data_IF_582599629285
#
_entry.id   IF_582599629285
#
_cell.length_a   1.000
_cell.length_b   1.000
_cell.length_c   1.000
_cell.angle_alpha   90.00
_cell.angle_beta   90.00
_cell.angle_gamma   90.00
#
_symmetry.space_group_name_H-M   'P 1'
#
loop_
_entity.id
_entity.type
_entity.pdbx_description
1 polymer ?
#
# COMPACT_ATOMS: atom_id res chain seq x y z
N UNK A 1 11.47 21.50 -3.20
CA UNK A 1 10.84 22.61 -3.65
C UNK A 1 9.83 22.29 -4.36
N UNK A 2 9.49 21.35 -5.11
CA UNK A 2 8.63 20.61 -5.89
C UNK A 2 7.58 19.71 -5.86
N UNK A 3 7.87 19.09 -4.77
CA UNK A 3 7.17 18.16 -3.40
C UNK A 3 6.31 19.16 -2.66
N UNK A 4 6.66 20.12 -2.16
CA UNK A 4 6.10 21.01 -1.58
C UNK A 4 4.89 21.90 -2.14
N UNK A 5 5.59 22.35 -3.61
CA UNK A 5 4.73 23.52 -4.51
C UNK A 5 3.80 22.53 -4.98
N UNK A 6 4.01 21.35 -5.81
CA UNK A 6 3.33 20.19 -6.41
C UNK A 6 1.95 20.12 -5.03
N UNK A 7 2.73 19.41 -4.26
CA UNK A 7 1.94 18.90 -3.06
C UNK A 7 0.46 19.96 -2.63
N UNK A 8 0.77 21.28 -2.97
CA UNK A 8 -0.50 22.23 -2.48
C UNK A 8 -1.03 22.73 -3.49
N UNK A 9 -0.41 22.95 -4.74
CA UNK A 9 -1.44 23.79 -5.35
C UNK A 9 -1.70 22.35 -6.70
N UNK A 10 -1.12 21.38 -6.82
CA UNK A 10 -1.46 20.36 -7.36
C UNK A 10 -2.30 19.31 -6.35
N UNK A 11 -1.96 19.21 -5.43
CA UNK A 11 -2.86 18.18 -4.54
C UNK A 11 -3.49 18.91 -3.83
N UNK A 12 -3.60 19.37 -2.68
CA UNK A 12 -4.20 20.38 -2.50
C UNK A 12 -5.53 21.04 -2.70
N UNK A 13 -5.44 21.56 -4.18
CA UNK A 13 -5.94 22.23 -4.28
C UNK A 13 -7.21 21.56 -5.09
N UNK A 14 -6.64 20.34 -6.00
CA UNK A 14 -7.35 19.46 -6.95
C UNK A 14 -7.94 18.96 -5.63
N UNK A 15 -7.81 18.15 -4.61
CA UNK A 15 -8.46 17.62 -3.78
C UNK A 15 -9.52 18.24 -2.86
N UNK A 16 -9.16 19.57 -2.88
CA UNK A 16 -10.13 20.46 -2.46
C UNK A 16 -11.60 20.84 -3.69
N UNK A 17 -11.47 20.82 -4.33
CA UNK A 17 -12.16 21.18 -5.13
C UNK A 17 -12.79 20.17 -5.84
N UNK A 18 -12.33 18.80 -5.78
CA UNK A 18 -13.45 17.56 -5.87
C UNK A 18 -14.22 17.01 -4.76
N UNK A 19 -13.71 17.26 -3.76
CA UNK A 19 -14.81 17.46 -2.12
C UNK A 19 -15.64 18.54 -1.86
N UNK A 20 -15.48 19.60 -2.47
CA UNK A 20 -16.26 20.42 -2.74
C UNK A 20 -17.26 20.59 -3.97
N UNK A 21 -16.96 19.48 -4.89
CA UNK A 21 -17.89 19.55 -6.23
C UNK A 21 -18.71 17.98 -5.25
N UNK A 22 -18.44 17.59 -4.67
CA UNK A 22 -18.92 16.36 -4.01
C UNK A 22 -19.93 16.75 -2.89
N UNK A 23 -19.50 17.60 -2.33
CA UNK A 23 -20.27 17.96 -0.79
C UNK A 23 -21.80 18.89 -1.74
N UNK A 24 -21.32 20.04 -2.64
CA UNK A 24 -22.27 20.37 -3.31
C UNK A 24 -23.35 19.65 -4.02
N UNK A 25 -23.23 18.58 -4.52
CA UNK A 25 -23.94 17.43 -5.11
C UNK A 25 -24.57 16.37 -4.20
N UNK A 26 -24.67 16.50 -3.03
CA UNK A 26 -25.23 15.83 -1.85
C UNK A 26 -24.32 14.70 -1.48
N UNK A 27 -22.65 14.49 -1.60
CA UNK A 27 -22.04 13.57 -1.47
C UNK A 27 -21.70 12.95 -2.73
N UNK A 28 -21.85 13.04 -3.83
CA UNK A 28 -21.74 12.04 -4.98
C UNK A 28 -20.62 12.02 -5.29
N UNK A 29 -20.59 10.81 -6.13
CA UNK A 29 -18.59 10.91 -6.54
C UNK A 29 -18.97 11.80 -7.94
N UNK A 30 -17.28 11.98 -8.17
CA UNK A 30 -17.27 12.76 -9.47
C UNK A 30 -17.48 12.42 -10.71
N UNK A 31 -17.55 11.50 -10.71
CA UNK A 31 -18.23 10.65 -11.67
C UNK A 31 -19.56 10.85 -12.49
N UNK A 32 -20.62 10.79 -11.49
CA UNK A 32 -22.19 11.58 -10.95
C UNK A 32 -22.14 12.85 -11.46
N UNK A 33 -21.31 13.34 -10.55
CA UNK A 33 -21.34 14.71 -10.77
C UNK A 33 -20.86 15.47 -12.16
N UNK A 34 -19.61 14.92 -12.90
CA UNK A 34 -19.50 14.84 -14.08
C UNK A 34 -20.86 14.03 -15.33
N UNK A 35 -21.43 13.32 -14.89
CA UNK A 35 -22.59 12.92 -15.54
C UNK A 35 -23.61 14.06 -15.39
N UNK A 36 -24.06 14.62 -14.41
CA UNK A 36 -24.76 15.79 -13.90
C UNK A 36 -24.75 17.17 -15.15
N UNK A 37 -23.40 17.47 -14.66
CA UNK A 37 -23.02 18.78 -15.34
C UNK A 37 -22.79 18.51 -16.97
N UNK A 38 -21.98 17.52 -17.32
CA UNK A 38 -21.35 17.59 -19.15
C UNK A 38 -22.47 16.46 -19.93
N UNK A 39 -22.61 15.29 -18.84
CA UNK A 39 -23.73 14.02 -19.50
C UNK A 39 -22.79 12.82 -19.46
N UNK A 40 -23.63 11.48 -19.74
CA UNK A 40 -23.43 9.94 -19.76
C UNK A 40 -22.03 9.95 -20.34
N UNK A 41 -21.88 10.34 -21.56
CA UNK A 41 -20.00 10.07 -22.14
C UNK A 41 -19.16 10.51 -21.97
N UNK A 42 -19.42 11.63 -20.78
CA UNK A 42 -18.33 12.34 -20.70
C UNK A 42 -17.83 11.60 -18.79
N UNK A 43 -18.74 11.16 -18.19
CA UNK A 43 -18.85 9.88 -17.15
C UNK A 43 -17.96 8.84 -17.25
N UNK A 44 -18.33 8.22 -18.66
CA UNK A 44 -17.89 6.87 -19.16
C UNK A 44 -16.64 7.30 -19.21
N UNK A 45 -16.22 8.15 -20.45
CA UNK A 45 -14.87 8.61 -20.42
C UNK A 45 -14.06 8.93 -19.38
N UNK A 46 -14.46 9.52 -18.51
CA UNK A 46 -13.78 9.92 -17.22
C UNK A 46 -13.55 8.64 -16.02
N UNK A 47 -14.49 7.82 -16.42
CA UNK A 47 -14.49 6.35 -15.24
C UNK A 47 -13.29 5.61 -16.12
N UNK A 48 -13.14 5.25 -17.72
CA UNK A 48 -12.34 4.65 -18.06
C UNK A 48 -11.15 5.29 -17.66
N UNK A 49 -10.63 6.66 -17.81
CA UNK A 49 -9.16 7.20 -17.75
C UNK A 49 -8.89 6.98 -16.38
N UNK A 50 -9.95 7.09 -15.50
CA UNK A 50 -9.40 7.14 -14.00
C UNK A 50 -9.19 5.71 -13.41
N UNK A 51 -9.84 4.65 -14.49
CA UNK A 51 -9.38 3.59 -13.94
C UNK A 51 -7.76 3.04 -14.35
N UNK A 52 -8.02 3.02 -16.12
CA UNK A 52 -5.95 3.50 -16.45
C UNK A 52 -4.86 3.69 -15.29
N UNK A 53 -5.67 5.24 -15.22
CA UNK A 53 -4.61 5.59 -14.18
C UNK A 53 -4.16 4.90 -13.33
N UNK A 54 -5.29 4.37 -12.18
CA UNK A 54 -5.15 3.84 -11.31
C UNK A 54 -4.33 2.26 -11.43
N UNK A 55 -4.89 1.49 -12.46
CA UNK A 55 -3.74 0.45 -13.09
C UNK A 55 -2.43 0.64 -13.34
N UNK A 56 -1.89 2.02 -13.64
CA UNK A 56 -0.84 2.57 -14.18
C UNK A 56 0.07 2.63 -12.89
N UNK A 57 -0.39 3.12 -12.02
CA UNK A 57 -0.18 4.15 -10.67
C UNK A 57 0.31 2.49 -9.95
N UNK A 58 -0.91 1.34 -9.55
CA UNK A 58 -0.68 0.45 -9.18
C UNK A 58 0.41 -0.28 -9.55
N UNK A 59 0.69 -0.34 -11.15
CA UNK A 59 1.93 -1.54 -11.71
C UNK A 59 3.08 -0.54 -11.61
N UNK A 60 3.39 0.96 -11.44
CA UNK A 60 4.37 1.32 -11.15
C UNK A 60 4.81 1.40 -9.41
N UNK A 61 4.10 1.47 -8.45
CA UNK A 61 4.37 1.29 -7.65
C UNK A 61 5.14 -0.52 -7.09
N UNK A 62 4.20 -1.34 -7.65
CA UNK A 62 4.32 -2.60 -7.80
C UNK A 62 5.96 -3.16 -8.17
N UNK A 63 6.06 -2.32 -9.17
CA UNK A 63 7.22 -2.10 -10.02
C UNK A 63 8.56 -1.68 -8.61
N UNK A 64 8.25 -0.50 -8.38
CA UNK A 64 9.03 0.12 -7.36
C UNK A 64 9.44 -0.87 -6.32
N UNK A 65 8.71 -1.70 -5.82
CA UNK A 65 8.53 -2.41 -4.61
C UNK A 65 9.50 -3.86 -4.80
N UNK A 66 8.97 -4.24 -5.87
CA UNK A 66 9.69 -5.16 -6.76
C UNK A 66 10.77 -5.36 -6.56
N UNK A 67 11.40 -3.97 -7.28
CA UNK A 67 13.17 -3.63 -7.07
C UNK A 67 13.55 -3.38 -5.67
N UNK A 68 12.78 -3.12 -4.98
CA UNK A 68 13.49 -3.28 -3.53
C UNK A 68 13.78 -4.35 -2.98
N UNK A 69 12.71 -5.31 -3.44
CA UNK A 69 13.12 -6.71 -2.56
C UNK A 69 14.09 -7.66 -3.74
N UNK A 70 14.21 -7.44 -4.70
CA UNK A 70 14.72 -8.00 -5.46
C UNK A 70 16.23 -8.50 -4.93
N UNK A 71 16.98 -9.61 -5.48
CA UNK A 71 18.52 -10.04 -5.10
C UNK A 71 18.76 -9.58 -6.27
N UNK A 72 20.21 -9.47 -6.13
CA UNK A 72 21.76 -8.93 -6.84
C UNK A 72 22.04 -10.30 -7.19
N UNK A 73 22.41 -10.44 -8.74
CA UNK A 73 22.53 -11.78 -9.39
C UNK A 73 24.05 -11.23 -10.07
N UNK A 74 25.39 -12.05 -9.53
CA UNK A 74 26.36 -12.45 -10.24
C UNK A 74 26.62 -13.26 -11.33
N UNK A 75 26.63 -14.09 -12.18
CA UNK A 75 27.43 -15.55 -12.67
C UNK A 75 26.02 -15.94 -12.56
N UNK A 76 25.08 -15.78 -12.49
CA UNK A 76 23.27 -16.93 -11.96
C UNK A 76 23.45 -16.91 -10.50
N UNK A 77 24.35 -16.66 -10.02
CA UNK A 77 24.04 -17.06 -8.34
C UNK A 77 24.00 -15.55 -7.53
N UNK A 78 23.20 -15.95 -6.48
CA UNK A 78 22.90 -14.80 -5.36
C UNK A 78 24.28 -14.57 -4.97
N UNK A 79 24.53 -12.81 -5.25
CA UNK A 79 25.12 -12.11 -4.06
C UNK A 79 24.64 -11.94 -2.96
N UNK A 80 24.76 -12.94 -2.02
CA UNK A 80 24.16 -12.70 -0.75
C UNK A 80 24.80 -11.19 0.14
N UNK A 81 26.17 -10.73 -0.24
CA UNK A 81 26.60 -9.86 0.16
C UNK A 81 25.96 -8.51 -0.19
N UNK A 82 25.50 -8.26 -1.47
CA UNK A 82 25.05 -6.98 -1.80
C UNK A 82 23.02 -7.06 -1.89
N UNK A 83 22.75 -8.12 -2.01
CA UNK A 83 21.79 -8.84 -1.60
C UNK A 83 20.83 -9.04 -0.29
N UNK A 84 22.14 -8.47 0.99
CA UNK A 84 21.48 -8.60 1.95
C UNK A 84 20.54 -7.60 2.95
N UNK A 85 20.51 -6.49 2.52
CA UNK A 85 19.55 -4.97 2.57
C UNK A 85 18.66 -5.55 2.50
N UNK A 86 18.24 -5.72 1.04
CA UNK A 86 16.86 -5.97 -0.25
C UNK A 86 16.23 -6.72 0.96
N UNK A 87 16.96 -8.12 1.23
CA UNK A 87 15.99 -9.53 1.62
C UNK A 87 15.54 -9.35 3.05
N UNK A 88 16.60 -8.67 3.86
CA UNK A 88 16.31 -7.67 5.41
C UNK A 88 14.80 -6.94 4.76
N UNK A 89 14.99 -6.43 4.08
CA UNK A 89 13.30 -5.40 3.44
C UNK A 89 12.76 -5.92 3.42
N UNK A 90 12.46 -6.94 2.42
CA UNK A 90 11.88 -7.91 2.15
C UNK A 90 10.73 -8.73 3.38
N UNK A 91 11.93 -9.36 4.40
CA UNK A 91 11.54 -10.45 5.48
C UNK A 91 10.56 -9.40 6.62
N UNK A 92 11.16 -8.28 6.77
CA UNK A 92 10.76 -7.21 7.38
C UNK A 92 9.38 -6.79 7.01
N UNK A 93 8.97 -6.99 6.02
CA UNK A 93 8.07 -6.17 5.02
C UNK A 93 6.98 -7.41 5.02
N UNK A 94 7.13 -8.50 5.06
CA UNK A 94 6.43 -10.31 4.83
C UNK A 94 5.77 -10.24 6.49
N UNK A 95 6.67 -9.86 7.37
CA UNK A 95 6.25 -10.30 9.15
C UNK A 95 5.76 -9.33 9.31
N UNK A 96 6.00 -7.92 8.27
CA UNK A 96 4.74 -6.74 8.83
C UNK A 96 3.36 -7.01 8.53
N UNK A 97 3.12 -8.05 7.39
CA UNK A 97 1.90 -7.84 6.87
C UNK A 97 1.27 -8.92 7.88
N UNK A 98 2.13 -10.00 8.05
CA UNK A 98 1.35 -10.86 9.04
C UNK A 98 1.29 -10.38 10.34
N UNK A 99 2.27 -9.75 11.02
CA UNK A 99 1.61 -8.80 12.30
C UNK A 99 1.15 -7.87 12.18
N UNK A 100 0.25 -7.64 11.28
CA UNK A 100 -0.58 -5.94 11.22
C UNK A 100 -2.24 -6.98 11.18
N UNK A 101 -2.15 -8.14 10.15
CA UNK A 101 -3.38 -9.27 10.54
C UNK A 101 -3.86 -9.92 11.94
N UNK A 102 -2.81 -10.21 12.60
CA UNK A 102 -2.83 -10.50 13.59
C UNK A 102 -3.13 -9.75 14.64
N UNK A 103 -2.71 -8.61 14.44
CA UNK A 103 -2.77 -7.44 15.67
C UNK A 103 -4.11 -6.79 15.06
N UNK A 104 -4.80 -6.50 13.75
CA UNK A 104 -6.16 -6.62 13.76
C UNK A 104 -6.94 -7.40 13.94
N UNK A 105 -6.78 -8.59 14.15
CA UNK A 105 -7.72 -10.06 14.44
C UNK A 105 -7.51 -10.16 16.02
N UNK A 106 -6.63 -9.35 17.11
CA UNK A 106 -6.85 -9.43 18.14
C UNK A 106 -7.31 -8.06 18.38
N UNK A 107 -6.97 -7.23 18.43
CA UNK A 107 -7.77 -5.69 18.65
C UNK A 107 -9.05 -5.43 18.36
N UNK A 108 -9.42 -6.00 16.58
CA UNK A 108 -10.93 -5.44 16.44
C UNK A 108 -11.84 -6.93 16.91
N UNK A 109 -11.31 -8.15 16.65
CA UNK A 109 -12.36 -9.04 16.86
C UNK A 109 -12.01 -9.08 18.80
N UNK A 110 -11.36 -9.29 19.84
CA UNK A 110 -11.47 -9.69 21.14
C UNK A 110 -11.92 -8.37 21.81
N UNK A 111 -11.60 -7.16 21.05
CA UNK A 111 -12.60 -6.15 21.90
C UNK A 111 -10.94 -5.70 22.80
N UNK A 112 -9.94 -5.90 22.66
CA UNK A 112 -8.53 -5.34 23.42
C UNK A 112 -8.73 -3.76 23.85
N UNK A 113 -8.32 -3.54 24.99
CA UNK A 113 -8.13 -2.49 25.30
C UNK A 113 -7.54 -1.52 24.67
N UNK A 114 -7.39 -0.38 23.83
CA UNK A 114 -7.30 1.03 23.49
C UNK A 114 -5.68 1.50 24.23
N UNK A 115 -5.62 1.16 25.26
CA UNK A 115 -4.41 1.37 26.60
C UNK A 115 -3.57 0.68 25.70
N UNK A 116 -3.86 -0.50 25.33
CA UNK A 116 -2.67 -1.98 25.68
C UNK A 116 -2.34 -2.36 24.29
N UNK A 117 -3.30 -1.75 23.09
CA UNK A 117 -3.28 -2.20 21.92
C UNK A 117 -1.63 -1.59 20.95
N UNK A 118 -1.45 -0.20 21.69
CA UNK A 118 -0.20 0.02 20.99
C UNK A 118 1.08 0.19 21.47
N UNK A 119 0.77 -0.55 22.62
CA UNK A 119 2.28 -1.05 23.15
C UNK A 119 2.82 -2.22 22.62
N UNK A 120 1.37 -3.14 22.61
CA UNK A 120 1.67 -4.62 21.92
C UNK A 120 2.31 -4.29 20.28
N UNK A 121 1.59 -3.25 19.71
CA UNK A 121 1.99 -3.17 18.14
C UNK A 121 3.37 -2.35 18.27
N UNK A 122 3.76 -1.69 19.01
CA UNK A 122 5.35 -1.28 19.43
C UNK A 122 6.09 -2.21 19.38
N UNK A 123 6.15 -3.54 20.22
CA UNK A 123 7.03 -4.31 20.64
C UNK A 123 7.29 -5.64 19.42
N UNK A 124 5.74 -5.51 18.98
CA UNK A 124 5.61 -6.28 17.48
C UNK A 124 6.49 -5.64 16.60
N UNK A 125 6.43 -4.39 16.28
CA UNK A 125 7.38 -4.01 15.06
C UNK A 125 8.69 -4.16 15.33
N UNK A 126 9.67 -3.71 16.56
CA UNK A 126 10.43 -4.01 17.07
C UNK A 126 10.79 -5.11 16.89
N UNK A 127 10.16 -6.48 17.37
CA UNK A 127 10.35 -8.06 17.26
C UNK A 127 10.50 -8.54 15.77
N UNK A 128 9.65 -8.02 15.19
CA UNK A 128 9.59 -8.41 13.27
C UNK A 128 11.14 -7.36 12.76
N UNK A 129 11.43 -6.24 13.30
CA UNK A 129 12.72 -5.48 12.90
C UNK A 129 13.74 -6.45 13.45
N UNK A 130 14.27 -6.69 14.38
CA UNK A 130 15.03 -7.78 15.11
C UNK A 130 15.20 -8.70 14.50
N UNK A 131 14.10 -9.79 14.20
CA UNK A 131 14.23 -10.87 13.50
C UNK A 131 14.60 -10.61 11.95
N UNK A 132 13.59 -9.80 10.93
CA UNK A 132 14.06 -9.38 9.82
C UNK A 132 15.60 -8.95 9.69
N UNK A 133 16.09 -8.61 10.65
CA UNK A 133 17.51 -7.66 10.31
C UNK A 133 18.11 -9.06 10.60
N UNK A 134 18.54 -10.03 11.70
CA UNK A 134 19.38 -11.20 11.50
C UNK A 134 19.04 -12.68 11.12
N UNK A 135 17.35 -12.83 10.14
CA UNK A 135 17.48 -14.11 9.61
C UNK A 135 16.23 -13.12 8.31
N UNK A 136 17.30 -13.28 7.25
CA UNK A 136 16.67 -13.12 5.52
C UNK A 136 17.13 -14.23 4.71
N UNK A 137 15.94 -14.99 4.95
CA UNK A 137 16.65 -16.40 4.05
C UNK A 137 15.93 -15.89 2.74
N UNK A 138 15.19 -15.02 2.17
CA UNK A 138 14.64 -15.17 0.81
C UNK A 138 15.17 -14.02 0.04
N UNK A 139 15.62 -14.96 -1.18
CA UNK A 139 16.38 -14.08 -2.22
C UNK A 139 15.90 -14.78 -3.62
N UNK A 140 14.79 -13.63 -4.28
CA UNK A 140 14.56 -13.85 -5.21
C UNK A 140 14.82 -12.70 -6.02
N UNK A 141 14.40 -13.51 -7.47
CA UNK A 141 14.63 -12.49 -8.73
C UNK A 141 13.39 -11.41 -8.68
N UNK A 142 13.88 -10.37 -9.53
CA UNK A 142 12.58 -9.10 -9.64
C UNK A 142 11.23 -9.76 -10.18
N UNK A 143 11.32 -10.64 -11.28
CA UNK A 143 10.38 -11.58 -11.80
C UNK A 143 9.43 -12.13 -10.55
N UNK A 144 10.18 -12.77 -9.82
CA UNK A 144 9.04 -13.68 -8.61
C UNK A 144 8.94 -12.94 -8.16
N UNK A 145 9.33 -11.68 -7.65
CA UNK A 145 8.60 -10.42 -6.44
C UNK A 145 7.49 -9.65 -7.68
N UNK A 146 7.71 -9.58 -8.70
CA UNK A 146 6.87 -9.13 -9.80
C UNK A 146 4.89 -10.25 -8.87
N UNK A 147 5.01 -11.19 -9.96
CA UNK A 147 4.55 -12.64 -9.77
C UNK A 147 3.57 -12.12 -8.19
N UNK A 148 4.26 -12.26 -6.78
CA UNK A 148 3.92 -12.32 -6.08
C UNK A 148 3.22 -11.10 -5.07
N UNK A 149 3.55 -9.65 -5.75
CA UNK A 149 2.78 -8.73 -5.43
C UNK A 149 1.72 -8.68 -5.75
N UNK A 150 1.97 -9.00 -7.02
CA UNK A 150 0.93 -9.26 -8.05
C UNK A 150 -0.17 -10.13 -7.42
N UNK A 151 -0.16 -10.98 -7.23
CA UNK A 151 -1.00 -12.29 -6.52
C UNK A 151 -1.43 -11.27 -5.23
N UNK A 152 -0.74 -11.12 -4.56
CA UNK A 152 -0.82 -10.36 -2.96
C UNK A 152 -2.10 -9.34 -3.31
N UNK A 153 -1.58 -8.02 -4.42
CA UNK A 153 -2.95 -7.29 -4.82
C UNK A 153 -4.04 -7.65 -5.25
N UNK A 154 -4.54 -8.70 -5.93
CA UNK A 154 -5.48 -9.25 -6.18
C UNK A 154 -6.14 -9.35 -5.09
N UNK A 155 -5.70 -10.51 -4.47
CA UNK A 155 -5.91 -10.82 -2.60
C UNK A 155 -6.75 -9.53 -1.70
N UNK A 156 -5.38 -8.59 -1.66
CA UNK A 156 -5.95 -7.39 -1.03
C UNK A 156 -6.79 -6.77 -1.74
N UNK A 157 -7.14 -6.42 -2.43
CA UNK A 157 -8.08 -6.02 -3.51
C UNK A 157 -9.76 -6.68 -3.10
N UNK A 158 -9.50 -7.72 -2.58
CA UNK A 158 -10.77 -8.65 -2.45
C UNK A 158 -10.85 -8.52 -0.78
N UNK A 159 -9.98 -8.28 0.08
CA UNK A 159 -9.94 -8.46 1.33
C UNK A 159 -10.93 -7.18 2.23
N UNK A 160 -12.04 -7.26 2.92
CA UNK A 160 -12.44 -6.61 3.64
C UNK A 160 -11.13 -5.44 4.27
N UNK A 161 -11.44 -3.97 4.22
CA UNK A 161 -10.70 -2.98 4.58
C UNK A 161 -10.29 -3.04 6.08
N UNK A 162 -11.27 -3.65 6.87
CA UNK A 162 -10.79 -3.85 8.21
C UNK A 162 -9.40 -4.86 8.10
N UNK A 163 -9.43 -5.69 7.88
CA UNK A 163 -8.47 -6.68 7.86
C UNK A 163 -7.18 -6.38 7.03
N UNK A 164 -7.08 -5.60 6.27
CA UNK A 164 -5.63 -5.13 6.06
C UNK A 164 -5.37 -3.25 6.13
N UNK A 165 -6.08 -2.82 5.69
CA UNK A 165 -6.19 -1.08 5.96
C UNK A 165 -5.78 -0.42 6.81
N UNK A 166 -6.80 -0.81 7.97
CA UNK A 166 -6.87 -0.57 9.54
C UNK A 166 -6.04 -0.78 10.69
N UNK A 167 -5.96 -2.58 10.58
CA UNK A 167 -4.38 -2.46 11.51
C UNK A 167 -3.35 -1.57 11.06
N UNK A 168 -3.09 -1.48 9.59
CA UNK A 168 -2.12 -0.67 9.16
C UNK A 168 -1.90 0.28 9.49
N UNK A 169 -2.95 1.27 9.31
CA UNK A 169 -3.05 2.42 9.27
C UNK A 169 -2.57 2.81 10.63
N UNK A 170 -3.14 2.29 12.07
CA UNK A 170 -3.38 2.18 12.97
C UNK A 170 -1.63 1.94 13.99
N UNK A 171 -0.69 0.88 13.09
CA UNK A 171 0.80 0.79 13.44
C UNK A 171 1.34 2.08 12.98
N UNK A 172 1.30 2.54 11.30
CA UNK A 172 1.76 3.67 10.68
C UNK A 172 1.66 5.34 11.39
N UNK A 173 0.44 5.42 12.27
CA UNK A 173 0.07 7.11 12.71
C UNK A 173 1.03 7.13 14.11
#
# INVERSE_FOLDING_TARGET
LWVLIGGIFFGAVHDYGALFASIRHKGQSLGEVVALNIGERAKKLFLTFSYLTLVLVVAAFASIVASTFQATYVDSVVDVAASGTNASVAMISLLFIIMAILFGFFVYRRGASLSVAPIVGVIGIVICLAIGLKWHPIYLSNTAWMWIIGVYILIASVAPVWILLQPRDYLSS
#
